data_IF_129032365428
#
_entry.id   IF_129032365428
#
_cell.length_a   1.000
_cell.length_b   1.000
_cell.length_c   1.000
_cell.angle_alpha   90.00
_cell.angle_beta   90.00
_cell.angle_gamma   90.00
#
_symmetry.space_group_name_H-M   'P 1'
#
loop_
_entity.id
_entity.type
_entity.pdbx_description
1 polymer ?
#
# COMPACT_ATOMS: atom_id res chain seq x y z
N UNK A 1 -9.61 -1.16 20.88
CA UNK A 1 -8.58 -0.26 20.87
C UNK A 1 -8.99 0.98 21.25
N UNK A 2 -7.23 1.60 22.15
CA UNK A 2 -7.91 2.85 22.71
C UNK A 2 -8.57 4.08 21.53
N UNK A 3 -8.83 5.01 22.28
CA UNK A 3 -9.24 6.25 21.07
C UNK A 3 -7.64 7.13 20.94
N UNK A 4 -7.38 7.35 19.97
CA UNK A 4 -6.72 8.19 19.42
C UNK A 4 -6.92 9.84 19.25
N UNK A 5 -6.35 10.46 19.91
CA UNK A 5 -6.85 12.19 19.63
C UNK A 5 -6.16 12.61 18.48
N UNK A 6 -6.75 13.34 17.51
CA UNK A 6 -6.66 13.73 16.47
C UNK A 6 -7.60 14.16 15.64
N UNK A 7 -7.07 14.77 14.29
CA UNK A 7 -8.14 14.96 13.45
C UNK A 7 -7.41 14.09 11.90
N UNK A 8 -8.62 13.29 11.25
CA UNK A 8 -7.79 12.08 10.13
C UNK A 8 -7.35 13.54 8.60
N UNK A 9 -6.70 13.41 8.33
CA UNK A 9 -5.60 13.79 7.20
C UNK A 9 -6.22 14.62 6.31
N UNK A 10 -7.28 13.74 5.52
CA UNK A 10 -7.88 14.15 4.45
C UNK A 10 -8.92 15.89 5.06
N UNK A 11 -9.41 15.92 6.54
CA UNK A 11 -10.03 16.79 6.69
C UNK A 11 -8.74 18.14 7.10
N UNK A 12 -7.61 17.71 7.29
CA UNK A 12 -6.72 18.73 8.15
C UNK A 12 -5.85 19.54 7.16
N UNK A 13 -5.68 18.51 6.14
CA UNK A 13 -4.92 18.99 4.82
C UNK A 13 -5.34 19.93 4.70
N UNK A 14 -6.02 20.45 4.41
CA UNK A 14 -6.69 21.97 3.46
C UNK A 14 -6.31 23.32 4.31
N UNK A 15 -5.85 23.00 5.66
CA UNK A 15 -5.72 24.05 7.09
C UNK A 15 -4.12 24.07 6.89
N UNK A 16 -3.37 22.91 6.56
CA UNK A 16 -1.90 22.80 7.04
C UNK A 16 -1.14 23.85 5.92
N UNK A 17 0.05 24.75 6.51
CA UNK A 17 1.33 25.52 5.49
C UNK A 17 1.81 24.58 5.03
N UNK A 18 2.89 24.52 4.10
CA UNK A 18 3.55 24.01 3.26
C UNK A 18 4.58 22.96 4.71
N UNK A 19 4.89 24.07 5.74
CA UNK A 19 5.91 23.86 6.47
C UNK A 19 5.36 22.57 7.31
N UNK A 20 4.13 22.51 7.78
CA UNK A 20 3.50 21.31 8.34
C UNK A 20 3.22 20.27 7.64
N UNK A 21 3.03 20.15 5.95
CA UNK A 21 2.95 19.19 5.50
C UNK A 21 4.01 18.66 5.13
N UNK A 22 5.02 19.04 5.24
CA UNK A 22 6.59 18.87 5.31
C UNK A 22 6.66 17.61 6.35
N UNK A 23 6.11 18.24 7.43
CA UNK A 23 6.05 17.29 9.05
C UNK A 23 5.76 16.24 8.45
N UNK A 24 4.25 16.25 8.15
CA UNK A 24 3.76 15.15 7.82
C UNK A 24 4.23 13.64 7.03
N UNK A 25 5.38 14.62 5.91
CA UNK A 25 5.29 13.73 4.76
C UNK A 25 6.13 12.95 5.49
N UNK A 26 7.33 13.89 6.52
CA UNK A 26 8.12 13.11 7.11
C UNK A 26 8.14 11.84 8.04
N UNK A 27 7.27 12.22 8.67
CA UNK A 27 6.30 11.00 9.71
C UNK A 27 5.90 10.09 8.67
N UNK A 28 4.84 10.38 8.10
CA UNK A 28 4.83 9.01 6.78
C UNK A 28 5.68 8.55 6.63
N UNK A 29 6.75 9.05 6.25
CA UNK A 29 8.28 7.79 5.30
C UNK A 29 8.20 7.13 6.62
N UNK A 30 8.86 7.70 7.73
CA UNK A 30 9.15 6.57 9.19
C UNK A 30 8.03 5.82 9.29
N UNK A 31 7.11 5.61 9.33
CA UNK A 31 5.99 4.95 9.10
C UNK A 31 6.28 3.72 8.36
N UNK A 32 5.94 4.05 7.06
CA UNK A 32 6.13 3.31 5.95
C UNK A 32 7.25 2.81 5.99
N UNK A 33 8.78 2.90 6.32
CA UNK A 33 9.79 2.74 6.14
C UNK A 33 10.00 1.36 7.36
N UNK A 34 9.18 1.86 8.57
CA UNK A 34 9.07 0.93 9.12
C UNK A 34 8.15 -0.41 9.48
N UNK A 35 6.75 -0.08 8.31
CA UNK A 35 6.58 -1.41 7.78
C UNK A 35 7.12 -2.56 6.72
N UNK A 36 7.90 -1.49 5.95
CA UNK A 36 8.80 -2.11 4.85
C UNK A 36 9.96 -3.08 5.71
N UNK A 37 10.63 -2.66 6.95
CA UNK A 37 11.57 -3.11 7.15
C UNK A 37 10.84 -4.38 8.04
N UNK A 38 9.67 -4.92 8.59
CA UNK A 38 9.55 -5.76 8.76
C UNK A 38 9.74 -6.99 8.03
N UNK A 39 10.34 -8.06 8.31
CA UNK A 39 10.38 -9.40 7.83
C UNK A 39 9.34 -9.90 6.76
N UNK A 40 9.61 -10.42 5.70
CA UNK A 40 8.73 -10.93 5.39
C UNK A 40 8.76 -12.37 5.59
N UNK A 41 7.59 -13.17 6.45
CA UNK A 41 7.35 -14.35 6.69
C UNK A 41 7.94 -15.27 5.53
N UNK A 42 8.03 -15.30 4.46
CA UNK A 42 8.38 -15.75 3.05
C UNK A 42 9.03 -15.25 2.06
N UNK A 43 10.15 -15.19 1.60
CA UNK A 43 10.73 -14.05 0.37
C UNK A 43 10.03 -14.08 -0.83
N UNK A 44 9.56 -13.44 -1.38
CA UNK A 44 8.53 -12.99 -3.05
C UNK A 44 7.19 -14.12 -3.35
N UNK A 45 6.22 -14.15 -1.82
CA UNK A 45 4.97 -14.40 -2.14
C UNK A 45 3.93 -13.37 -1.46
N UNK A 46 3.02 -13.13 -2.33
CA UNK A 46 2.04 -12.36 -1.86
C UNK A 46 0.62 -13.08 -1.62
N UNK A 47 0.76 -12.50 -0.24
CA UNK A 47 0.04 -12.92 0.80
C UNK A 47 -1.04 -12.16 1.70
N UNK A 48 -1.46 -12.52 2.89
CA UNK A 48 -2.32 -11.39 3.80
C UNK A 48 -1.16 -11.80 4.75
N UNK A 49 -1.07 -10.84 5.94
CA UNK A 49 -0.52 -10.41 7.47
C UNK A 49 -0.13 -12.03 8.01
N UNK A 50 -0.73 -12.72 8.02
CA UNK A 50 -1.08 -14.00 8.32
C UNK A 50 -0.61 -14.79 7.48
N UNK A 51 -0.03 -15.20 6.45
CA UNK A 51 -0.25 -15.88 5.41
C UNK A 51 -1.05 -16.26 4.57
N UNK A 52 -2.04 -15.98 4.99
CA UNK A 52 -3.39 -16.83 4.74
C UNK A 52 -3.63 -15.90 3.13
N UNK A 53 -4.62 -16.47 2.53
CA UNK A 53 -5.32 -15.85 0.81
C UNK A 53 -5.78 -14.51 1.35
N UNK A 54 -5.17 -13.43 0.34
CA UNK A 54 -5.57 -11.74 0.95
C UNK A 54 -6.69 -11.54 0.36
N UNK A 55 -7.19 -10.30 0.32
CA UNK A 55 -8.54 -9.82 -0.84
C UNK A 55 -8.75 -8.08 -0.72
N UNK A 56 -8.55 -8.33 -2.09
CA UNK A 56 -8.64 -6.60 -2.15
C UNK A 56 -9.55 -6.08 -3.47
N UNK A 57 -10.46 -5.05 -3.31
CA UNK A 57 -11.13 -4.93 -4.06
C UNK A 57 -10.82 -4.62 -5.34
N UNK A 58 -9.55 -3.72 -5.47
CA UNK A 58 -8.98 -3.40 -6.45
C UNK A 58 -8.68 -4.53 -7.31
N UNK A 59 -8.05 -5.55 -6.90
CA UNK A 59 -7.91 -6.54 -7.71
C UNK A 59 -9.11 -7.34 -7.86
N UNK A 60 -9.89 -7.69 -6.86
CA UNK A 60 -11.05 -8.16 -7.56
C UNK A 60 -11.91 -9.01 -6.02
N UNK A 61 -13.29 -9.18 -6.47
CA UNK A 61 -13.82 -9.78 -5.57
C UNK A 61 -13.97 -11.42 -4.91
N UNK A 62 -12.35 -11.67 -5.25
CA UNK A 62 -12.30 -12.97 -4.51
C UNK A 62 -10.91 -12.77 -4.17
N UNK A 63 -10.84 -13.49 -3.06
CA UNK A 63 -9.77 -14.47 -2.06
C UNK A 63 -8.37 -14.47 -3.14
N UNK A 64 -7.03 -14.21 -3.18
CA UNK A 64 -6.22 -14.34 -3.92
C UNK A 64 -4.96 -14.42 -2.99
N UNK A 65 -3.86 -15.63 -3.65
CA UNK A 65 -2.55 -16.06 -3.05
C UNK A 65 -3.01 -16.95 -1.84
N UNK A 66 -2.07 -17.52 -0.93
CA UNK A 66 -0.40 -16.89 -1.47
C UNK A 66 0.27 -17.79 -2.62
N UNK A 67 0.48 -16.46 -3.28
CA UNK A 67 1.21 -17.07 -4.46
C UNK A 67 2.19 -16.27 -5.20
N UNK A 68 3.13 -16.11 -6.40
CA UNK A 68 4.55 -15.88 -6.69
C UNK A 68 4.20 -14.28 -6.83
N UNK A 69 5.13 -13.14 -6.91
CA UNK A 69 4.77 -12.24 -8.30
C UNK A 69 4.02 -12.10 -9.45
N UNK A 70 4.58 -13.40 -10.33
CA UNK A 70 4.10 -13.10 -11.44
C UNK A 70 2.83 -14.30 -11.46
N UNK A 71 2.31 -14.63 -10.54
CA UNK A 71 0.69 -15.39 -11.18
C UNK A 71 0.11 -14.30 -10.22
N UNK A 72 0.66 -12.88 -9.41
CA UNK A 72 -0.32 -11.84 -9.06
C UNK A 72 -0.45 -10.95 -9.54
N UNK A 73 0.52 -10.47 -10.82
CA UNK A 73 0.79 -9.62 -11.70
C UNK A 73 0.10 -10.19 -13.14
N UNK A 74 -0.02 -11.64 -13.12
CA UNK A 74 -0.93 -12.35 -14.35
C UNK A 74 -2.31 -12.05 -13.91
N UNK A 75 -2.98 -12.02 -12.52
CA UNK A 75 -4.02 -12.03 -11.87
C UNK A 75 -4.50 -10.59 -11.92
N UNK A 76 -3.62 -9.30 -11.34
CA UNK A 76 -3.94 -7.63 -11.51
C UNK A 76 -4.43 -7.56 -13.12
N UNK A 77 -3.45 -8.20 -13.78
CA UNK A 77 -3.96 -7.58 -15.85
C UNK A 77 -5.06 -8.75 -16.21
N UNK A 78 -6.02 -9.27 -15.34
CA UNK A 78 -6.77 -10.12 -15.61
C UNK A 78 -6.60 -10.99 -16.50
N UNK A 79 -5.54 -11.86 -16.34
CA UNK A 79 -4.77 -12.77 -17.20
C UNK A 79 -4.44 -12.37 -18.59
N UNK A 80 -4.33 -11.04 -19.36
CA UNK A 80 -3.80 -10.41 -20.15
C UNK A 80 -2.76 -11.09 -20.69
N UNK A 81 -1.78 -11.44 -21.68
CA UNK A 81 -0.95 -11.96 -22.01
C UNK A 81 0.22 -11.62 -21.78
N UNK A 82 1.49 -11.30 -21.29
CA UNK A 82 2.87 -10.27 -21.06
C UNK A 82 2.83 -9.36 -22.27
N UNK A 83 3.26 -10.06 -23.54
CA UNK A 83 2.88 -9.62 -24.53
C UNK A 83 2.25 -8.35 -25.18
N UNK A 84 1.08 -8.58 -24.85
CA UNK A 84 -0.23 -7.75 -24.83
C UNK A 84 -0.25 -6.58 -24.50
N UNK A 85 -0.01 -6.10 -22.71
CA UNK A 85 0.48 -5.68 -22.31
C UNK A 85 0.62 -4.18 -22.63
N UNK A 86 1.58 -4.03 -23.52
CA UNK A 86 2.16 -3.04 -24.09
C UNK A 86 1.07 -1.91 -24.97
N UNK A 87 -0.12 -2.58 -25.16
CA UNK A 87 -1.47 -2.07 -26.07
C UNK A 87 -2.33 -1.38 -25.28
N UNK A 88 -1.42 -1.33 -23.43
CA UNK A 88 -2.31 -0.67 -22.72
C UNK A 88 -1.82 0.50 -21.94
N UNK A 89 -0.61 0.79 -22.72
CA UNK A 89 0.96 1.66 -22.86
C UNK A 89 2.04 1.13 -22.13
N UNK A 90 2.61 2.26 -22.15
CA UNK A 90 4.14 1.75 -21.78
C UNK A 90 4.10 2.02 -20.08
N UNK A 91 3.98 2.71 -19.53
CA UNK A 91 3.55 3.04 -17.87
C UNK A 91 3.33 1.06 -17.22
N UNK A 92 2.21 0.89 -17.89
CA UNK A 92 1.58 -0.73 -17.33
C UNK A 92 2.59 -1.77 -17.71
N UNK A 93 3.28 -1.73 -19.54
CA UNK A 93 4.01 -2.77 -19.37
C UNK A 93 5.31 -2.93 -18.60
N UNK A 94 5.81 -1.55 -18.44
CA UNK A 94 6.90 -1.24 -17.08
C UNK A 94 5.86 -2.00 -15.77
N UNK A 95 5.63 -1.68 -15.29
CA UNK A 95 5.19 -2.44 -14.10
C UNK A 95 4.89 -3.63 -13.97
N UNK A 96 4.47 -4.42 -15.23
CA UNK A 96 4.46 -5.52 -15.28
C UNK A 96 5.57 -6.38 -15.95
N UNK A 97 6.76 -6.02 -16.33
CA UNK A 97 8.30 -6.27 -16.40
C UNK A 97 8.95 -6.07 -15.04
N UNK A 98 8.59 -5.12 -14.42
CA UNK A 98 9.75 -5.08 -12.99
C UNK A 98 9.36 -6.19 -12.34
N UNK A 99 10.66 -6.49 -10.95
CA UNK A 99 10.89 -7.50 -10.23
C UNK A 99 10.62 -6.59 -8.69
N UNK A 100 9.94 -6.73 -7.99
CA UNK A 100 9.75 -6.32 -6.44
C UNK A 100 10.52 -7.22 -5.86
N UNK A 101 10.40 -6.42 -4.33
CA UNK A 101 10.54 -7.24 -2.75
C UNK A 101 9.17 -7.48 -2.12
N UNK A 102 8.45 -8.13 -1.64
CA UNK A 102 7.69 -8.68 -1.12
C UNK A 102 7.79 -7.76 0.04
N UNK A 103 7.25 -7.23 0.75
CA UNK A 103 7.42 -6.02 2.14
C UNK A 103 5.79 -6.04 2.66
N UNK A 104 5.96 -5.50 3.72
CA UNK A 104 4.13 -5.41 4.64
C UNK A 104 3.82 -3.90 4.17
N UNK A 105 2.55 -4.06 4.15
CA UNK A 105 1.76 -2.98 3.25
C UNK A 105 0.41 -2.90 3.99
N UNK A 106 -0.20 -1.34 4.61
CA UNK A 106 -1.13 -1.32 4.83
C UNK A 106 -2.66 -1.61 4.13
N UNK A 107 -2.58 -2.21 3.06
CA UNK A 107 -2.99 -2.25 1.86
C UNK A 107 -3.86 -1.26 1.95
N UNK A 108 -4.98 -0.49 2.57
CA UNK A 108 -5.63 0.76 2.69
C UNK A 108 -4.86 2.46 3.15
N UNK A 109 -3.31 2.09 3.03
CA UNK A 109 -3.28 3.55 3.45
C UNK A 109 -3.42 4.96 2.20
N UNK A 110 -4.69 5.63 3.22
CA UNK A 110 -5.29 6.68 2.88
C UNK A 110 -5.78 7.99 3.59
N UNK A 111 -5.92 8.99 2.74
CA UNK A 111 -5.81 9.95 4.21
C UNK A 111 -6.34 10.31 5.01
N UNK A 112 -7.71 8.99 4.86
CA UNK A 112 -9.08 9.09 6.03
C UNK A 112 -8.66 8.36 6.83
N UNK A 113 -7.94 7.45 6.52
CA UNK A 113 -7.17 6.16 7.60
C UNK A 113 -5.50 7.08 8.69
N UNK A 114 -5.14 8.46 8.34
CA UNK A 114 -3.98 8.61 8.55
C UNK A 114 -4.74 9.78 10.10
N UNK A 115 -4.52 9.87 11.57
CA UNK A 115 -4.41 10.40 12.25
C UNK A 115 -3.45 11.29 12.49
N UNK A 116 -3.86 12.89 12.13
CA UNK A 116 -2.63 14.36 12.89
C UNK A 116 -3.31 14.64 14.38
N UNK A 117 -2.21 15.27 14.76
CA UNK A 117 -2.35 16.37 15.67
C UNK A 117 -1.06 17.56 15.74
N UNK A 118 -1.15 18.63 15.61
CA UNK A 118 -0.37 19.40 15.85
C UNK A 118 0.91 19.11 14.45
N UNK A 119 0.63 18.77 13.59
CA UNK A 119 0.95 18.48 12.23
C UNK A 119 1.93 17.23 12.11
N UNK A 120 1.64 16.36 13.21
CA UNK A 120 2.65 15.18 13.21
C UNK A 120 1.60 14.34 13.39
N UNK A 121 2.12 13.16 12.41
CA UNK A 121 1.45 11.93 12.37
C UNK A 121 1.27 11.12 13.86
N UNK A 122 0.26 11.07 14.25
CA UNK A 122 -0.22 10.42 15.59
C UNK A 122 -0.59 8.88 15.84
N UNK A 123 -1.05 8.05 14.51
CA UNK A 123 -2.03 7.01 13.57
C UNK A 123 -1.29 6.75 12.67
N UNK A 124 -1.68 5.87 12.15
CA UNK A 124 -1.93 5.03 10.87
C UNK A 124 -3.19 3.74 11.45
N UNK A 125 -4.25 3.56 11.16
CA UNK A 125 -5.18 3.09 11.35
C UNK A 125 -6.12 2.10 10.26
N UNK A 126 -6.65 1.14 10.79
CA UNK A 126 -7.58 0.10 10.10
C UNK A 126 -6.45 -1.07 9.32
#
# INVERSE_FOLDING_TARGET
MEYIRGEPLNRAWHSMSTAQRDSVFADLKQHIDGLRALPAPAPDIVCSALQNPACDCRIGAQFYGPMSHDEFHALARGHLRKEDVPLLGEALAEVHAARYETRFAHADLAPYNIIVRDARVVAVID
#
